data_IF_527637497785
#
_entry.id   IF_527637497785
#
_cell.length_a   1.000
_cell.length_b   1.000
_cell.length_c   1.000
_cell.angle_alpha   90.00
_cell.angle_beta   90.00
_cell.angle_gamma   90.00
#
_symmetry.space_group_name_H-M   'P 1'
#
loop_
_entity.id
_entity.type
_entity.pdbx_description
1 polymer ?
#
# COMPACT_ATOMS: atom_id res chain seq x y z
N UNK A 1 -0.92 -1.05 14.90
CA UNK A 1 -0.64 0.10 15.94
C UNK A 1 -1.14 1.25 16.39
N UNK A 2 -1.57 2.07 17.32
CA UNK A 2 -1.77 3.65 16.82
C UNK A 2 -0.02 4.45 17.92
N UNK A 3 0.42 5.41 17.02
CA UNK A 3 1.36 6.16 17.84
C UNK A 3 1.28 6.77 18.55
N UNK A 4 0.19 7.16 19.16
CA UNK A 4 -0.40 7.37 20.80
C UNK A 4 -0.62 6.69 21.87
N UNK A 5 -0.37 5.29 21.36
CA UNK A 5 -1.02 4.29 22.21
C UNK A 5 0.23 3.67 23.15
N UNK A 6 0.43 2.93 24.25
CA UNK A 6 1.09 2.48 25.17
C UNK A 6 2.16 1.42 24.92
N UNK A 7 0.98 0.64 23.83
CA UNK A 7 2.14 -0.78 22.70
C UNK A 7 2.99 -0.06 22.14
N UNK A 8 2.85 1.00 21.53
CA UNK A 8 3.61 1.66 20.31
C UNK A 8 4.98 2.17 21.52
N UNK A 9 4.71 2.78 22.40
CA UNK A 9 5.82 3.11 23.14
C UNK A 9 6.87 1.92 23.71
N UNK A 10 6.32 0.96 23.95
CA UNK A 10 6.88 -0.13 24.64
C UNK A 10 7.35 -0.88 22.85
N UNK A 11 6.93 -1.02 22.53
CA UNK A 11 7.57 -2.19 21.24
C UNK A 11 8.85 -1.01 20.73
N UNK A 12 8.52 0.46 20.47
CA UNK A 12 9.56 1.45 19.86
C UNK A 12 11.40 0.71 20.87
N UNK A 13 10.45 1.28 22.46
CA UNK A 13 11.64 0.82 23.20
C UNK A 13 12.48 -0.48 22.99
N UNK A 14 11.25 -1.79 23.08
CA UNK A 14 12.38 -3.33 22.52
C UNK A 14 13.29 -2.92 21.51
N UNK A 15 12.44 -2.66 20.27
CA UNK A 15 13.22 -2.32 19.29
C UNK A 15 14.37 -1.69 18.71
N UNK A 16 14.64 -0.73 19.44
CA UNK A 16 15.63 0.46 19.73
C UNK A 16 16.57 0.00 20.28
N UNK A 17 16.28 -1.07 21.62
CA UNK A 17 17.19 -1.51 22.59
C UNK A 17 17.70 -2.44 21.64
N UNK A 18 16.88 -3.42 21.16
CA UNK A 18 17.67 -4.72 19.73
C UNK A 18 18.54 -4.21 19.04
N UNK A 19 18.16 -2.48 18.36
CA UNK A 19 18.97 -2.27 17.40
C UNK A 19 20.60 -2.05 17.53
N UNK A 20 20.77 -1.34 19.15
CA UNK A 20 21.80 -1.16 19.54
C UNK A 20 22.94 -2.00 19.91
N UNK A 21 22.12 -3.36 20.59
CA UNK A 21 22.49 -4.71 20.44
C UNK A 21 23.20 -5.28 19.42
N UNK A 22 22.53 -4.95 18.15
CA UNK A 22 22.54 -6.08 16.98
C UNK A 22 23.87 -5.31 15.79
N UNK A 23 25.17 -6.18 15.81
CA UNK A 23 25.97 -5.71 14.99
C UNK A 23 25.53 -5.29 13.77
N UNK A 24 26.41 -4.88 12.74
CA UNK A 24 26.11 -4.04 11.38
C UNK A 24 25.40 -4.61 10.26
N UNK A 25 25.11 -6.01 10.05
CA UNK A 25 24.58 -7.04 9.28
C UNK A 25 22.95 -7.08 9.74
N UNK A 26 23.03 -7.17 10.85
CA UNK A 26 21.55 -7.14 11.80
C UNK A 26 20.66 -6.40 11.97
N UNK A 27 21.19 -4.78 11.55
CA UNK A 27 20.44 -3.62 11.66
C UNK A 27 19.45 -3.88 10.97
N UNK A 28 19.76 -3.90 9.41
CA UNK A 28 18.90 -3.49 8.64
C UNK A 28 17.76 -4.30 8.72
N UNK A 29 17.96 -5.88 9.02
CA UNK A 29 17.19 -6.75 8.28
C UNK A 29 15.61 -6.56 9.78
N UNK A 30 16.49 -6.08 11.42
CA UNK A 30 16.06 -6.05 12.55
C UNK A 30 14.73 -4.61 11.72
N UNK A 31 15.34 -3.45 11.35
CA UNK A 31 14.56 -2.44 11.00
C UNK A 31 13.49 -3.02 9.80
N UNK A 32 13.96 -3.55 9.15
CA UNK A 32 12.90 -4.20 7.87
C UNK A 32 11.75 -4.92 8.24
N UNK A 33 12.07 -6.19 9.40
CA UNK A 33 11.11 -6.68 10.15
C UNK A 33 10.48 -5.96 11.12
N UNK A 34 10.62 -4.94 12.17
CA UNK A 34 9.87 -4.32 13.08
C UNK A 34 9.11 -3.90 12.09
N UNK A 35 9.80 -2.76 10.62
CA UNK A 35 8.73 -2.07 9.76
C UNK A 35 7.38 -2.71 9.39
N UNK A 36 7.86 -4.01 8.93
CA UNK A 36 6.86 -5.21 8.29
C UNK A 36 5.59 -5.42 9.62
N UNK A 37 6.32 -5.70 10.93
CA UNK A 37 5.15 -6.38 11.80
C UNK A 37 4.66 -4.96 12.48
N UNK A 38 5.28 -3.65 12.57
CA UNK A 38 4.33 -2.51 12.75
C UNK A 38 3.01 -2.50 12.04
N UNK A 39 3.51 -2.37 10.61
CA UNK A 39 2.24 -2.49 9.34
C UNK A 39 1.45 -3.83 9.93
N UNK A 40 1.70 -4.78 10.06
CA UNK A 40 0.73 -6.21 9.91
C UNK A 40 -0.49 -5.78 11.26
N UNK A 41 0.10 -5.50 12.16
CA UNK A 41 -0.77 -5.15 13.61
C UNK A 41 -2.09 -4.35 13.01
N UNK A 42 -1.88 -3.71 12.10
CA UNK A 42 -2.90 -3.00 11.76
C UNK A 42 -3.85 -3.58 11.00
N UNK A 43 -3.88 -3.82 10.28
CA UNK A 43 -4.29 -4.86 8.67
C UNK A 43 -3.44 -5.55 8.07
N UNK A 44 -3.27 -7.07 8.63
CA UNK A 44 -2.18 -7.86 8.06
C UNK A 44 -2.17 -7.81 6.23
N UNK A 45 -3.26 -7.76 6.15
CA UNK A 45 -3.68 -7.99 4.56
C UNK A 45 -2.87 -6.41 3.23
N UNK A 46 -2.31 -5.35 4.23
CA UNK A 46 -1.71 -4.25 3.48
C UNK A 46 -0.15 -4.66 3.75
N UNK A 47 0.32 -5.67 4.54
CA UNK A 47 1.90 -6.09 4.24
C UNK A 47 1.79 -6.62 2.37
N UNK A 48 0.94 -6.99 1.78
CA UNK A 48 0.89 -7.36 0.69
C UNK A 48 0.86 -6.28 -0.31
N UNK A 49 0.03 -5.65 -0.55
CA UNK A 49 0.41 -4.13 -0.69
C UNK A 49 1.51 -3.62 -0.59
N UNK A 50 2.34 -2.96 0.42
CA UNK A 50 3.44 -2.68 0.97
C UNK A 50 4.76 -3.52 0.04
N UNK A 51 4.65 -4.68 0.11
CA UNK A 51 5.65 -5.60 -0.43
C UNK A 51 5.29 -5.40 -1.97
N UNK A 52 4.36 -5.66 -2.63
CA UNK A 52 4.50 -5.48 -3.99
C UNK A 52 4.87 -4.15 -4.57
N UNK A 53 4.61 -3.33 -3.34
CA UNK A 53 5.09 -1.54 -4.00
C UNK A 53 6.80 -1.44 -3.62
N UNK A 54 7.21 -2.28 -2.52
CA UNK A 54 9.06 -1.97 -2.73
C UNK A 54 9.32 -2.71 -4.05
N UNK A 55 8.38 -4.16 -4.46
CA UNK A 55 9.23 -4.81 -4.91
C UNK A 55 9.11 -4.45 -6.59
N UNK A 56 8.28 -3.30 -6.73
CA UNK A 56 8.33 -2.60 -8.01
C UNK A 56 8.75 -1.69 -7.99
N UNK A 57 9.20 -1.32 -7.15
CA UNK A 57 9.70 0.34 -7.26
C UNK A 57 11.80 -0.33 -6.97
N UNK A 58 11.84 -1.44 -6.16
CA UNK A 58 13.22 -1.63 -6.25
C UNK A 58 13.24 -2.21 -7.66
N UNK A 59 13.01 -2.86 -8.35
CA UNK A 59 13.01 -3.25 -9.98
C UNK A 59 13.29 -1.90 -10.70
N UNK A 60 11.56 -1.49 -10.36
CA UNK A 60 11.79 0.48 -10.82
C UNK A 60 13.23 0.90 -10.79
N UNK A 61 13.79 1.19 -9.72
CA UNK A 61 15.04 1.75 -9.54
C UNK A 61 16.29 1.31 -10.15
N UNK A 62 16.52 -0.09 -10.48
CA UNK A 62 17.79 -0.77 -11.07
C UNK A 62 17.03 -0.48 -12.25
N UNK A 63 16.17 -0.53 -13.29
CA UNK A 63 15.75 -0.40 -14.84
C UNK A 63 16.39 1.44 -14.80
N UNK A 64 16.29 2.00 -13.87
CA UNK A 64 16.37 3.53 -13.80
C UNK A 64 17.57 3.50 -14.03
N UNK A 65 18.52 3.00 -13.37
CA UNK A 65 19.53 3.17 -13.11
C UNK A 65 20.79 3.00 -14.28
N UNK A 66 19.72 1.84 -15.19
CA UNK A 66 20.77 1.40 -16.31
C UNK A 66 20.06 1.92 -17.56
N UNK A 67 19.46 3.14 -17.65
CA UNK A 67 18.64 3.58 -19.03
C UNK A 67 18.86 5.31 -18.99
N UNK A 68 19.26 5.60 -20.01
CA UNK A 68 19.66 6.62 -20.36
C UNK A 68 19.04 7.62 -21.30
N UNK A 69 18.61 9.07 -21.49
CA UNK A 69 17.35 9.56 -22.47
C UNK A 69 16.23 9.35 -22.43
N UNK A 70 15.80 9.31 -23.61
CA UNK A 70 14.06 9.66 -23.25
C UNK A 70 13.22 8.10 -22.49
N UNK A 71 13.36 7.27 -22.80
CA UNK A 71 13.27 5.96 -22.24
C UNK A 71 13.46 6.31 -20.42
N UNK A 72 14.22 6.84 -20.11
CA UNK A 72 14.21 7.35 -18.42
C UNK A 72 13.31 7.88 -18.04
N UNK A 73 12.58 8.78 -18.70
CA UNK A 73 11.51 9.70 -18.39
C UNK A 73 9.95 8.69 -18.72
N UNK A 74 10.22 7.74 -19.21
CA UNK A 74 8.94 6.56 -19.10
C UNK A 74 9.01 5.67 -18.36
N UNK A 75 9.90 5.27 -18.22
CA UNK A 75 10.32 4.20 -16.89
C UNK A 75 10.08 4.94 -15.49
N UNK A 76 10.31 6.41 -15.41
CA UNK A 76 9.35 7.31 -14.08
C UNK A 76 8.29 7.16 -14.04
N UNK A 77 7.53 7.73 -14.79
CA UNK A 77 5.82 7.76 -15.72
C UNK A 77 5.80 6.73 -15.25
N UNK A 78 5.84 5.16 -15.39
CA UNK A 78 5.63 4.37 -15.63
C UNK A 78 5.51 3.35 -13.77
N UNK A 79 6.49 4.00 -13.20
CA UNK A 79 6.75 3.61 -11.88
C UNK A 79 5.54 4.69 -10.72
N UNK A 80 5.38 5.84 -10.92
CA UNK A 80 4.71 6.84 -10.66
C UNK A 80 3.32 6.44 -10.59
N UNK A 81 2.73 5.96 -12.02
CA UNK A 81 1.65 5.47 -12.18
C UNK A 81 1.40 4.58 -11.85
N UNK A 82 1.80 3.19 -11.51
CA UNK A 82 1.97 1.99 -10.50
C UNK A 82 1.57 2.70 -9.48
N UNK A 83 2.45 3.30 -8.49
CA UNK A 83 2.35 3.64 -7.17
C UNK A 83 1.07 4.53 -7.08
N UNK A 84 0.60 5.89 -8.29
CA UNK A 84 -0.39 6.00 -7.81
C UNK A 84 -1.65 5.32 -8.09
N UNK A 85 -1.79 4.37 -8.68
CA UNK A 85 -2.86 3.57 -9.26
C UNK A 85 -3.58 2.62 -7.88
N UNK A 86 -1.98 1.97 -7.43
CA UNK A 86 -2.30 0.92 -6.56
C UNK A 86 -3.25 1.84 -4.86
N UNK A 87 -2.49 3.08 -4.80
CA UNK A 87 -2.67 4.23 -3.69
C UNK A 87 -4.16 4.61 -4.25
N UNK A 88 -4.74 4.58 -5.12
CA UNK A 88 -6.29 5.25 -5.93
C UNK A 88 -7.20 4.35 -5.78
N UNK A 89 -6.50 2.91 -6.09
CA UNK A 89 -7.29 1.46 -5.74
C UNK A 89 -7.65 1.30 -4.87
N UNK A 90 -6.52 1.34 -3.19
CA UNK A 90 -6.94 0.94 -2.41
C UNK A 90 -6.99 1.49 -1.32
N UNK A 91 -7.44 3.23 -1.68
CA UNK A 91 -7.80 4.07 -0.90
C UNK A 91 -9.02 4.64 -1.30
N UNK A 92 -8.96 5.04 -2.44
CA UNK A 92 -10.09 5.75 -3.17
C UNK A 92 -10.89 5.33 -3.71
N UNK A 93 -10.92 3.97 -4.49
CA UNK A 93 -12.30 3.35 -5.37
C UNK A 93 -13.48 3.29 -4.21
N UNK A 94 -13.05 3.16 -3.34
CA UNK A 94 -14.54 3.84 -2.71
C UNK A 94 -15.46 4.61 -2.53
N UNK A 95 -15.03 5.85 -2.82
CA UNK A 95 -15.18 7.14 -2.81
C UNK A 95 -15.54 6.61 -4.26
N UNK A 96 -15.06 6.53 -5.44
CA UNK A 96 -15.21 6.73 -6.64
C UNK A 96 -16.43 5.72 -6.84
N UNK A 97 -16.54 4.74 -6.39
CA UNK A 97 -17.96 3.56 -6.55
C UNK A 97 -19.21 4.44 -5.89
N UNK A 98 -18.94 4.97 -4.64
CA UNK A 98 -20.05 5.44 -4.24
C UNK A 98 -20.75 7.10 -5.43
N UNK A 99 -19.76 7.92 -5.63
CA UNK A 99 -19.89 8.84 -6.55
C UNK A 99 -20.57 8.09 -7.63
N UNK A 100 -19.93 7.18 -8.51
CA UNK A 100 -20.73 6.86 -9.42
C UNK A 100 -21.86 6.05 -9.36
N UNK A 101 -22.33 5.49 -8.26
CA UNK A 101 -23.23 4.83 -7.99
C UNK A 101 -24.38 6.24 -7.97
N UNK A 102 -24.01 6.69 -7.09
CA UNK A 102 -24.99 8.34 -7.51
C UNK A 102 -25.21 8.84 -8.79
N UNK A 103 -24.15 8.74 -9.18
CA UNK A 103 -24.66 9.95 -10.29
C UNK A 103 -25.82 8.68 -11.67
N UNK A 104 -25.55 7.10 -11.24
CA UNK A 104 -26.52 6.40 -12.27
C UNK A 104 -27.88 6.27 -11.71
N UNK A 105 -27.74 6.44 -10.01
CA UNK A 105 -29.07 6.72 -9.49
C UNK A 105 -29.71 8.13 -9.81
N UNK A 106 -29.17 9.29 -10.59
CA UNK A 106 -29.56 10.29 -10.31
C UNK A 106 -30.03 10.94 -11.94
N UNK A 107 -29.64 9.27 -12.46
CA UNK A 107 -29.85 9.39 -14.48
C UNK A 107 -30.85 7.82 -14.40
N UNK A 108 -31.51 7.39 -13.06
CA UNK A 108 -32.95 6.57 -13.46
C UNK A 108 -32.04 5.21 -13.33
N UNK A 109 -30.62 4.79 -13.29
CA UNK A 109 -30.52 3.76 -13.73
C UNK A 109 -30.32 2.88 -11.99
N UNK A 110 -30.56 2.42 -11.17
CA UNK A 110 -30.42 2.04 -9.75
C UNK A 110 -29.80 0.83 -9.72
N UNK A 111 -30.48 -0.06 -10.87
CA UNK A 111 -29.74 -1.90 -11.00
C UNK A 111 -28.24 -1.30 -11.37
N UNK A 112 -27.74 -0.44 -12.15
CA UNK A 112 -26.34 -0.31 -12.58
C UNK A 112 -25.70 0.34 -10.94
N UNK A 113 -25.99 1.34 -10.34
CA UNK A 113 -25.22 1.53 -8.79
C UNK A 113 -25.69 0.53 -8.55
N UNK A 114 -26.40 -0.22 -7.68
CA UNK A 114 -26.44 -1.24 -7.01
C UNK A 114 -25.13 -2.53 -7.23
N UNK A 115 -25.26 -2.76 -8.41
CA UNK A 115 -24.36 -3.46 -9.38
C UNK A 115 -22.53 -3.32 -9.21
N UNK A 116 -22.58 -1.97 -9.44
CA UNK A 116 -21.65 -1.32 -9.12
C UNK A 116 -20.40 -1.18 -7.78
N UNK A 117 -21.67 -1.00 -6.78
CA UNK A 117 -21.48 -1.39 -5.10
C UNK A 117 -20.98 -2.38 -4.77
N UNK A 118 -21.74 -3.02 -5.18
CA UNK A 118 -21.63 -4.49 -5.05
C UNK A 118 -20.59 -5.55 -5.47
N UNK A 119 -20.07 -5.30 -6.21
CA UNK A 119 -18.90 -5.62 -7.43
C UNK A 119 -17.80 -5.13 -6.37
N UNK A 120 -17.22 -3.99 -6.27
CA UNK A 120 -16.64 -3.26 -5.43
C UNK A 120 -16.26 -4.03 -4.32
N UNK A 121 -17.36 -3.71 -3.84
CA UNK A 121 -17.43 -4.98 -2.14
C UNK A 121 -16.69 -6.06 -2.16
N UNK A 122 -17.34 -6.87 -3.04
CA UNK A 122 -16.93 -8.21 -3.22
C UNK A 122 -15.40 -8.25 -3.37
N UNK A 123 -14.54 -7.65 -4.46
CA UNK A 123 -13.50 -7.17 -4.75
C UNK A 123 -12.47 -6.92 -3.34
N UNK A 124 -12.84 -5.99 -2.72
CA UNK A 124 -12.59 -5.30 -1.56
C UNK A 124 -12.27 -6.58 -0.76
N UNK A 125 -13.59 -7.29 -0.87
CA UNK A 125 -13.88 -8.44 0.79
C UNK A 125 -12.51 -9.54 0.32
N UNK A 126 -12.45 -9.77 -1.25
CA UNK A 126 -11.66 -10.80 -1.34
C UNK A 126 -10.23 -10.65 -1.27
N UNK A 127 -10.19 -9.70 -1.58
CA UNK A 127 -8.32 -8.87 -1.42
C UNK A 127 -7.80 -8.32 -0.21
N UNK A 128 -9.05 -8.15 1.22
CA UNK A 128 -8.49 -7.85 2.14
C UNK A 128 -8.60 -8.53 3.16
N UNK A 129 -9.52 -9.87 3.02
CA UNK A 129 -10.03 -10.99 3.90
C UNK A 129 -9.58 -12.41 4.01
#
# INVERSE_FOLDING_TARGET
MLFNSLQFLLYFIVVTLAYYSLGWSGRWRLLLLASCYFYMVFKPAYILILGLTIVIDYIAGIWLENTNGPARRWLLILSLISNLGILAFFKYIGFFTENAAGLFDFLGLPNVADMLTTSSNRVFIKVLN
#
